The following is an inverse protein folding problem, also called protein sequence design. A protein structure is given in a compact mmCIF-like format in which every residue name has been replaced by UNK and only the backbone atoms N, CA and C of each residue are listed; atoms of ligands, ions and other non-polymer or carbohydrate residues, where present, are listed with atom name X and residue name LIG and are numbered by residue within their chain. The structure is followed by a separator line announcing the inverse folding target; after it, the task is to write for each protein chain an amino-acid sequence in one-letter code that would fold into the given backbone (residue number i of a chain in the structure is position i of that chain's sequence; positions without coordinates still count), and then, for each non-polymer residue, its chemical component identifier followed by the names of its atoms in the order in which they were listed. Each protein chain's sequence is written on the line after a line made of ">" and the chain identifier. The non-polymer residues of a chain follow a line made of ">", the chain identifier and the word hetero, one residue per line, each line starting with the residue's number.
data_IF_520534095534
#
_entry.id   IF_520534095534
#
_cell.length_a   1.000
_cell.length_b   1.000
_cell.length_c   1.000
_cell.angle_alpha   90.00
_cell.angle_beta   90.00
_cell.angle_gamma   90.00
#
_symmetry.space_group_name_H-M   'P 1'
#
loop_
_entity.id
_entity.type
_entity.pdbx_description
1 polymer ?
#
# COMPACT_ATOMS: atom_id res chain seq x y z
N UNK A 1 -12.54 22.83 17.61
CA UNK A 1 -11.07 22.49 18.07
C UNK A 1 -11.06 21.55 19.27
N UNK A 2 -10.51 20.03 18.97
CA UNK A 2 -10.72 18.79 19.85
C UNK A 2 -9.00 19.22 21.01
N UNK A 3 -9.36 19.16 21.79
CA UNK A 3 -8.50 19.01 23.06
C UNK A 3 -7.29 17.95 23.14
N UNK A 4 -6.21 17.66 22.93
CA UNK A 4 -5.42 16.62 23.12
C UNK A 4 -5.68 16.10 24.67
N UNK A 5 -6.19 14.44 24.20
CA UNK A 5 -6.04 13.82 25.37
C UNK A 5 -4.74 13.77 26.16
N UNK A 6 -4.93 14.06 27.28
CA UNK A 6 -3.89 14.39 28.43
C UNK A 6 -3.18 12.83 28.45
N UNK A 7 -1.68 13.46 28.40
CA UNK A 7 -1.18 12.20 28.20
C UNK A 7 -0.36 11.82 26.61
N UNK A 8 -1.10 12.35 25.64
CA UNK A 8 -0.68 12.44 24.40
C UNK A 8 -0.14 13.50 24.22
N UNK A 9 1.60 13.51 23.78
CA UNK A 9 1.86 14.50 22.74
C UNK A 9 1.49 15.20 21.62
N UNK A 10 1.35 16.20 21.33
CA UNK A 10 0.82 17.16 20.27
C UNK A 10 1.20 16.04 19.13
N UNK A 11 0.70 15.52 18.00
CA UNK A 11 0.79 14.47 16.79
C UNK A 11 0.54 16.00 15.73
N UNK A 12 2.10 15.00 14.94
CA UNK A 12 2.15 16.52 13.65
C UNK A 12 0.99 16.12 13.22
N UNK A 13 0.66 17.34 12.80
CA UNK A 13 -0.24 17.75 11.62
C UNK A 13 0.06 17.95 10.43
N UNK A 14 -0.62 16.57 9.59
CA UNK A 14 -0.30 16.33 8.06
C UNK A 14 -1.11 17.18 7.39
N UNK A 15 -0.67 17.50 6.17
CA UNK A 15 -1.76 18.73 5.12
C UNK A 15 -2.73 17.67 4.19
N UNK A 16 -2.16 15.99 3.63
CA UNK A 16 -2.84 15.43 3.14
C UNK A 16 -2.49 13.53 3.26
N UNK A 17 -3.51 13.11 4.11
CA UNK A 17 -3.81 12.06 3.86
C UNK A 17 -4.58 11.09 2.63
N UNK A 18 -3.50 9.75 2.35
CA UNK A 18 -4.09 9.34 1.21
C UNK A 18 -5.14 7.73 2.20
N UNK A 19 -6.30 6.91 1.51
CA UNK A 19 -6.65 6.03 2.32
C UNK A 19 -6.52 5.31 0.68
N UNK A 20 -5.97 3.95 0.84
CA UNK A 20 -6.02 3.25 -0.77
C UNK A 20 -6.62 1.63 -0.11
N UNK A 21 -7.85 1.58 -1.18
CA UNK A 21 -8.65 0.69 -1.26
C UNK A 21 -8.00 -0.72 -1.40
N UNK A 22 -8.49 -1.72 -0.71
CA UNK A 22 -8.44 -2.94 -1.52
C UNK A 22 -9.35 -3.68 -2.81
N UNK A 23 -8.98 -4.59 -3.38
CA UNK A 23 -9.42 -4.77 -4.86
C UNK A 23 -9.23 -5.67 -5.63
N UNK A 24 -8.75 -6.28 -5.15
CA UNK A 24 -7.63 -7.48 -5.56
C UNK A 24 -6.75 -6.79 -6.52
N UNK A 25 -6.59 -7.36 -7.90
CA UNK A 25 -6.13 -7.22 -9.48
C UNK A 25 -6.40 -5.60 -9.32
N UNK A 26 -7.78 -5.19 -9.56
CA UNK A 26 -8.08 -3.71 -9.54
C UNK A 26 -7.10 -2.95 -8.41
N UNK A 27 -6.99 -3.10 -7.20
CA UNK A 27 -6.07 -2.49 -6.60
C UNK A 27 -4.71 -2.03 -6.97
N UNK A 28 -3.84 -2.62 -7.84
CA UNK A 28 -2.99 -2.33 -8.87
C UNK A 28 -3.08 -1.01 -9.68
N UNK A 29 -4.19 -0.77 -9.42
CA UNK A 29 -4.83 0.80 -10.70
C UNK A 29 -4.27 1.64 -9.29
N UNK A 30 -3.63 2.14 -7.58
CA UNK A 30 -3.01 2.57 -7.35
C UNK A 30 -2.33 3.30 -7.39
N UNK A 31 -1.18 2.11 -8.20
CA UNK A 31 0.02 3.10 -8.77
C UNK A 31 -0.03 4.34 -9.92
N UNK A 32 -1.17 4.13 -10.89
CA UNK A 32 -1.43 5.15 -11.55
C UNK A 32 -2.06 6.25 -10.89
N UNK A 33 -2.57 6.43 -9.94
CA UNK A 33 -3.50 7.07 -9.22
C UNK A 33 -2.55 7.88 -8.44
N UNK A 34 -1.30 7.35 -8.05
CA UNK A 34 -0.25 7.72 -7.08
C UNK A 34 0.47 8.73 -7.38
N UNK A 35 1.30 8.22 -9.05
CA UNK A 35 1.96 8.68 -9.87
C UNK A 35 0.90 9.83 -10.58
N UNK A 36 -0.22 9.58 -10.66
CA UNK A 36 -1.10 11.10 -11.13
C UNK A 36 -1.01 12.12 -10.04
N UNK A 37 -0.82 11.78 -8.78
CA UNK A 37 -0.90 12.54 -7.54
C UNK A 37 0.24 13.64 -7.44
N UNK A 38 1.17 12.39 -7.98
CA UNK A 38 2.95 13.16 -7.94
C UNK A 38 2.74 14.11 -9.11
N UNK A 39 2.29 13.50 -10.33
CA UNK A 39 2.77 15.07 -11.30
C UNK A 39 1.80 16.34 -11.44
N UNK A 40 0.96 15.60 -10.31
CA UNK A 40 0.09 17.34 -10.04
C UNK A 40 0.71 18.01 -9.06
N UNK A 41 1.61 17.91 -8.26
CA UNK A 41 1.99 17.99 -7.41
C UNK A 41 1.46 17.83 -5.84
N UNK A 42 0.59 16.84 -5.66
CA UNK A 42 -0.51 16.47 -4.91
C UNK A 42 0.86 15.17 -4.04
N UNK A 43 1.64 15.48 -2.62
CA UNK A 43 2.11 14.58 -1.99
C UNK A 43 1.73 14.14 -0.63
N UNK A 44 1.09 12.99 -0.32
CA UNK A 44 0.74 12.44 0.99
C UNK A 44 1.37 12.48 1.47
N UNK A 45 1.22 12.83 2.62
CA UNK A 45 2.07 13.00 4.15
C UNK A 45 1.61 11.69 5.35
N UNK A 46 0.54 11.34 5.06
CA UNK A 46 0.27 10.02 6.06
C UNK A 46 -0.91 8.85 5.03
N UNK A 47 -0.67 7.32 5.50
CA UNK A 47 -1.41 6.91 4.74
C UNK A 47 -1.60 5.56 4.90
N UNK A 48 -2.94 5.10 5.05
CA UNK A 48 -3.82 3.93 4.72
C UNK A 48 -3.71 3.01 3.71
N UNK A 49 -4.13 1.73 4.10
CA UNK A 49 -4.53 0.83 3.13
C UNK A 49 -4.20 -0.48 3.72
N UNK A 50 -5.51 -0.98 2.61
CA UNK A 50 -6.16 -2.57 2.71
C UNK A 50 -5.63 -3.20 1.94
N UNK A 51 -4.72 -4.79 1.79
CA UNK A 51 -4.71 -5.58 0.81
C UNK A 51 -4.00 -4.92 -0.48
N UNK A 52 -3.92 -5.00 -1.30
CA UNK A 52 -2.85 -4.30 -2.60
C UNK A 52 -2.99 -2.68 -2.33
N UNK A 53 -3.75 -1.98 -1.47
CA UNK A 53 -3.81 -0.55 -1.09
C UNK A 53 -2.81 -0.88 0.17
N UNK A 54 -2.89 -1.79 0.98
CA UNK A 54 -1.71 -1.36 2.31
C UNK A 54 0.11 -1.79 1.62
N UNK A 55 -0.30 -2.79 0.68
CA UNK A 55 1.02 -2.66 -0.28
C UNK A 55 1.55 -1.52 -0.43
N UNK A 56 0.70 -0.98 -1.27
CA UNK A 56 1.28 0.90 -1.83
C UNK A 56 1.82 1.57 -0.65
N UNK A 57 0.77 1.45 0.12
CA UNK A 57 0.78 2.58 1.46
C UNK A 57 2.46 2.29 2.17
N UNK A 58 2.51 0.76 2.58
CA UNK A 58 3.70 0.68 2.87
C UNK A 58 4.94 1.02 2.30
N UNK A 59 4.85 1.04 0.54
CA UNK A 59 5.94 1.49 -0.11
C UNK A 59 6.36 3.22 -0.28
N UNK A 60 4.87 3.57 -0.21
CA UNK A 60 4.96 5.01 0.20
C UNK A 60 6.16 5.65 1.20
N UNK A 61 5.53 4.57 2.65
CA UNK A 61 5.65 5.50 4.05
C UNK A 61 7.44 4.25 3.78
N UNK A 62 7.91 4.16 3.15
CA UNK A 62 9.22 3.55 3.11
C UNK A 62 10.38 4.68 1.81
N UNK A 63 9.49 5.39 1.34
CA UNK A 63 10.25 6.76 0.39
C UNK A 63 10.17 5.88 -1.15
N UNK A 64 9.41 4.67 -0.77
CA UNK A 64 9.47 4.32 -2.83
C UNK A 64 8.46 5.60 -3.52
N UNK A 65 8.97 5.73 -4.43
CA UNK A 65 8.67 6.89 -5.51
C UNK A 65 7.39 6.39 -6.21
N UNK A 66 6.32 7.61 -6.15
CA UNK A 66 5.09 6.58 -6.83
C UNK A 66 5.60 5.92 -8.20
N UNK A 67 6.16 6.51 -9.29
CA UNK A 67 6.46 6.27 -10.45
C UNK A 67 7.16 4.59 -10.52
N UNK A 68 8.14 4.32 -9.77
CA UNK A 68 8.78 2.85 -9.16
C UNK A 68 7.41 1.81 -8.62
N UNK A 69 6.45 2.49 -7.58
CA UNK A 69 5.43 1.84 -7.49
C UNK A 69 4.58 1.33 -8.45
N UNK A 70 4.13 2.42 -9.79
CA UNK A 70 3.28 2.00 -10.61
C UNK A 70 3.89 1.18 -11.67
N UNK A 71 5.25 1.11 -11.89
CA UNK A 71 6.23 0.34 -12.70
C UNK A 71 5.86 -1.49 -11.86
N UNK A 72 6.40 -1.20 -10.91
CA UNK A 72 6.14 -2.64 -10.00
C UNK A 72 4.94 -3.39 -10.15
N UNK A 73 4.01 -1.98 -9.96
CA UNK A 73 2.55 -2.98 -10.25
C UNK A 73 2.12 -3.39 -11.56
N UNK A 74 2.72 -2.54 -12.39
CA UNK A 74 2.27 -2.46 -13.53
C UNK A 74 3.14 -4.16 -14.16
N UNK A 75 4.42 -4.39 -13.89
CA UNK A 75 4.44 -5.61 -13.62
C UNK A 75 4.45 -6.75 -13.34
N UNK A 76 3.54 -6.87 -12.05
CA UNK A 76 2.99 -7.75 -11.52
C UNK A 76 2.32 -8.09 -11.87
N UNK A 77 1.26 -10.09 -11.79
CA UNK A 77 0.28 -10.43 -11.76
C UNK A 77 -0.09 -10.96 -10.63
N UNK A 78 -1.62 -10.63 -10.39
CA UNK A 78 -1.91 -10.94 -9.17
C UNK A 78 -2.07 -12.12 -9.15
N UNK A 79 -2.02 -13.25 -9.99
CA UNK A 79 -1.76 -14.66 -9.36
C UNK A 79 -0.34 -14.72 -9.09
N UNK A 80 1.09 -14.34 -9.51
CA UNK A 80 1.79 -14.31 -8.75
C UNK A 80 1.89 -13.63 -7.39
N UNK A 81 0.53 -13.09 -6.79
CA UNK A 81 0.69 -12.27 -5.64
C UNK A 81 0.35 -13.37 -4.34
N UNK A 82 -0.31 -14.45 -5.38
CA UNK A 82 -1.55 -15.43 -4.43
C UNK A 82 -1.28 -16.62 -5.23
N UNK A 83 -1.22 -17.71 -3.32
CA UNK A 83 -1.07 -18.98 -3.65
C UNK A 83 -2.21 -19.64 -3.37
N UNK A 84 -3.06 -21.24 -3.53
CA UNK A 84 -3.60 -21.98 -3.06
C UNK A 84 -2.99 -21.65 -1.69
N UNK A 85 -3.96 -21.96 -0.57
CA UNK A 85 -3.08 -22.37 1.00
C UNK A 85 -3.03 -24.17 1.12
N UNK A 86 -3.44 -24.78 -0.23
CA UNK A 86 -3.61 -26.35 0.50
C UNK A 86 -1.81 -26.31 0.62
N UNK A 87 -1.11 -25.33 -0.37
CA UNK A 87 0.21 -26.10 -0.41
C UNK A 87 1.28 -25.38 1.10
N UNK A 88 0.56 -24.31 1.55
CA UNK A 88 1.25 -24.21 2.82
C UNK A 88 1.05 -24.33 3.73
N UNK A 89 -0.41 -25.59 3.79
CA UNK A 89 -0.80 -25.73 5.14
C UNK A 89 -1.70 -24.79 6.26
N UNK A 90 -2.23 -23.58 5.77
CA UNK A 90 -3.00 -22.71 6.27
C UNK A 90 -4.54 -23.24 5.83
N UNK A 91 -5.58 -22.16 7.06
CA UNK A 91 -6.96 -22.53 7.49
C UNK A 91 -7.67 -21.70 5.91
N UNK A 92 -6.83 -20.92 4.88
CA UNK A 92 -7.78 -20.45 3.99
C UNK A 92 -7.38 -21.01 2.70
N UNK A 93 -8.19 -20.54 1.63
CA UNK A 93 -8.23 -20.97 0.28
C UNK A 93 -7.28 -19.89 -0.45
N UNK A 94 -6.70 -19.00 -0.15
CA UNK A 94 -5.36 -18.95 -0.60
C UNK A 94 -4.51 -17.98 0.42
N UNK A 95 -3.01 -18.30 0.18
CA UNK A 95 -1.77 -17.35 0.90
C UNK A 95 -1.30 -16.37 0.44
N UNK A 96 -1.29 -15.32 1.11
CA UNK A 96 -0.44 -13.94 0.87
C UNK A 96 1.08 -13.59 1.16
N UNK A 97 1.73 -15.25 1.50
CA UNK A 97 3.60 -15.51 1.57
C UNK A 97 3.94 -14.54 0.20
N UNK A 98 3.79 -14.56 -1.41
CA UNK A 98 3.87 -14.05 -2.19
C UNK A 98 3.97 -12.51 -1.90
N UNK A 99 3.00 -11.93 -1.76
CA UNK A 99 2.56 -10.59 -1.12
C UNK A 99 3.94 -9.82 0.04
N UNK A 100 4.13 -11.13 0.81
CA UNK A 100 5.17 -11.04 1.17
C UNK A 100 6.32 -10.48 0.87
N UNK A 101 6.94 -11.61 0.13
CA UNK A 101 8.14 -11.64 -1.06
C UNK A 101 8.33 -10.36 -1.64
N UNK A 102 7.22 -10.39 -1.85
CA UNK A 102 6.98 -8.88 -3.23
C UNK A 102 7.62 -7.83 -2.31
N UNK A 103 6.67 -6.93 -1.54
CA UNK A 103 7.21 -6.33 -0.63
C UNK A 103 8.69 -6.14 0.14
N UNK A 104 9.47 -7.35 0.26
CA UNK A 104 10.44 -7.59 0.78
C UNK A 104 11.66 -6.88 -0.08
N UNK A 105 11.25 -7.39 -1.19
CA UNK A 105 12.02 -7.02 -2.40
C UNK A 105 12.28 -5.37 -2.89
N UNK A 106 11.17 -4.56 -2.59
CA UNK A 106 10.79 -3.46 -3.14
C UNK A 106 10.94 -2.80 -2.08
N UNK A 107 11.54 -2.86 -0.55
CA UNK A 107 11.83 -2.15 1.00
C UNK A 107 13.31 -1.92 0.77
#
# INVERSE_FOLDING_TARGET
>A
MTRPISGIKTVPRYRLGVALSGGGARGFAHGGVLKAMQECGCRPEIYAGVSAGAVAAVLLAAGVEADDIHKRFANCKFSSMTSLAIRDGGGGLFSLAPFRKFVSKCV
#
